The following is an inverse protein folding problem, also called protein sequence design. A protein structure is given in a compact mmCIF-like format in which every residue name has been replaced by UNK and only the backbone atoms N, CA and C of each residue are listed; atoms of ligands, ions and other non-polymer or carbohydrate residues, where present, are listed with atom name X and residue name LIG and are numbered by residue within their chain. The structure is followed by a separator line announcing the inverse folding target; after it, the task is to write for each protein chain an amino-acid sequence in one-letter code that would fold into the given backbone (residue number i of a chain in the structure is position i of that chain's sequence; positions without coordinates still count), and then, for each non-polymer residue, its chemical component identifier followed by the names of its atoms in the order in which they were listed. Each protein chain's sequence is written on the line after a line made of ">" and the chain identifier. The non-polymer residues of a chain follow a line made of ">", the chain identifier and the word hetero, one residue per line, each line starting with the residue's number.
data_IF_621872361846
#
_entry.id   IF_621872361846
#
_cell.length_a   1.000
_cell.length_b   1.000
_cell.length_c   1.000
_cell.angle_alpha   90.00
_cell.angle_beta   90.00
_cell.angle_gamma   90.00
#
_symmetry.space_group_name_H-M   'P 1'
#
loop_
_entity.id
_entity.type
_entity.pdbx_description
1 polymer ?
#
# COMPACT_ATOMS: atom_id res chain seq x y z
N UNK A 1 -18.29 -1.11 -48.04
CA UNK A 1 -17.00 -0.53 -47.11
C UNK A 1 -17.31 -1.71 -46.11
N UNK A 2 -16.07 -2.39 -46.18
CA UNK A 2 -16.04 -3.60 -45.20
C UNK A 2 -15.86 -3.09 -44.19
N UNK A 3 -16.03 -3.80 -43.00
CA UNK A 3 -16.77 -3.58 -41.54
C UNK A 3 -15.23 -3.64 -40.74
N UNK A 4 -15.40 -3.41 -39.04
CA UNK A 4 -14.01 -3.32 -38.48
C UNK A 4 -14.06 -4.37 -38.20
N UNK A 5 -12.84 -5.13 -37.94
CA UNK A 5 -12.30 -6.89 -37.92
C UNK A 5 -13.03 -7.30 -36.89
N UNK A 6 -13.90 -8.01 -36.41
CA UNK A 6 -14.36 -8.54 -34.95
C UNK A 6 -13.18 -9.57 -34.80
N UNK A 7 -12.83 -9.34 -33.54
CA UNK A 7 -12.00 -10.39 -32.84
C UNK A 7 -12.72 -11.05 -32.03
N UNK A 8 -13.13 -12.08 -31.99
CA UNK A 8 -13.67 -13.30 -30.82
C UNK A 8 -12.66 -14.48 -30.09
N UNK A 9 -12.42 -13.93 -28.41
CA UNK A 9 -11.56 -14.81 -28.00
C UNK A 9 -12.46 -15.95 -27.02
N UNK A 10 -12.38 -17.40 -27.85
CA UNK A 10 -12.94 -18.34 -26.55
C UNK A 10 -12.07 -18.86 -25.65
N UNK A 11 -12.41 -18.59 -24.27
CA UNK A 11 -11.57 -19.07 -23.40
C UNK A 11 -11.10 -20.67 -23.30
N UNK A 12 -10.67 -21.00 -22.09
CA UNK A 12 -10.99 -22.77 -21.23
C UNK A 12 -11.86 -22.91 -21.29
N UNK A 13 -12.82 -21.69 -20.96
CA UNK A 13 -13.82 -22.48 -20.41
C UNK A 13 -14.67 -22.47 -21.01
N UNK A 14 -15.05 -22.58 -22.61
CA UNK A 14 -15.93 -21.78 -23.76
C UNK A 14 -16.31 -20.16 -23.70
N UNK A 15 -16.21 -19.52 -22.77
CA UNK A 15 -16.59 -18.30 -22.53
C UNK A 15 -16.14 -17.39 -24.19
N UNK A 16 -17.06 -16.82 -24.33
CA UNK A 16 -16.61 -15.72 -25.97
C UNK A 16 -16.29 -14.76 -25.51
N UNK A 17 -15.68 -14.08 -25.99
CA UNK A 17 -15.56 -12.29 -25.64
C UNK A 17 -15.21 -11.68 -26.95
N UNK A 18 -16.46 -10.87 -27.34
CA UNK A 18 -15.79 -10.42 -28.27
C UNK A 18 -15.87 -8.82 -28.20
N UNK A 19 -14.32 -8.53 -28.97
CA UNK A 19 -13.96 -7.22 -28.74
C UNK A 19 -13.91 -6.27 -30.30
N UNK A 20 -13.68 -4.94 -29.59
CA UNK A 20 -14.41 -4.12 -31.06
C UNK A 20 -16.59 -3.95 -31.27
N UNK A 21 -16.51 -5.08 -30.91
CA UNK A 21 -18.41 -4.96 -30.71
C UNK A 21 -18.81 -4.00 -30.20
N UNK A 22 -19.87 -3.38 -30.57
CA UNK A 22 -20.82 -2.63 -29.46
C UNK A 22 -21.44 -3.63 -28.84
N UNK A 23 -21.88 -3.73 -27.65
CA UNK A 23 -22.31 -4.31 -26.41
C UNK A 23 -23.57 -4.86 -27.39
N UNK A 24 -24.24 -5.84 -27.56
CA UNK A 24 -25.14 -6.64 -28.10
C UNK A 24 -26.16 -6.10 -26.99
N UNK A 25 -27.24 -5.24 -27.51
CA UNK A 25 -28.57 -4.90 -27.22
C UNK A 25 -29.03 -6.38 -27.18
N UNK A 26 -29.40 -7.00 -25.99
CA UNK A 26 -30.20 -8.71 -26.48
C UNK A 26 -31.62 -8.89 -27.12
N UNK A 27 -32.01 -7.96 -27.81
CA UNK A 27 -33.00 -8.12 -29.07
C UNK A 27 -32.49 -7.98 -30.10
N UNK A 28 -31.03 -7.61 -30.46
CA UNK A 28 -30.73 -7.66 -31.83
C UNK A 28 -30.29 -8.87 -32.39
N UNK A 29 -31.39 -9.34 -33.10
CA UNK A 29 -30.67 -10.65 -34.53
C UNK A 29 -29.52 -10.48 -35.04
N UNK A 30 -28.87 -11.79 -34.79
CA UNK A 30 -27.81 -11.85 -35.35
C UNK A 30 -27.65 -11.03 -36.97
N UNK A 31 -26.80 -10.73 -37.57
CA UNK A 31 -26.93 -10.56 -38.78
C UNK A 31 -26.72 -12.15 -40.18
N UNK A 32 -27.19 -12.17 -40.91
CA UNK A 32 -28.23 -13.71 -41.70
C UNK A 32 -26.63 -13.53 -42.94
N UNK A 33 -25.41 -13.24 -42.27
CA UNK A 33 -24.72 -13.45 -43.74
C UNK A 33 -23.96 -14.05 -42.93
N UNK A 34 -22.61 -15.03 -43.51
CA UNK A 34 -21.82 -15.97 -43.96
C UNK A 34 -20.49 -15.02 -43.45
N UNK A 35 -19.90 -14.90 -42.30
CA UNK A 35 -19.07 -14.13 -42.18
C UNK A 35 -17.72 -14.92 -42.18
N UNK A 36 -16.58 -14.16 -43.19
CA UNK A 36 -15.86 -14.80 -43.73
C UNK A 36 -14.94 -14.74 -42.05
N UNK A 37 -14.78 -16.20 -41.62
CA UNK A 37 -13.89 -16.53 -40.19
C UNK A 37 -12.66 -17.18 -40.67
N UNK A 38 -11.54 -16.30 -40.12
CA UNK A 38 -10.21 -17.14 -39.65
C UNK A 38 -10.14 -17.77 -38.24
N UNK A 39 -10.17 -18.88 -38.13
CA UNK A 39 -9.91 -19.74 -36.75
C UNK A 39 -8.29 -20.17 -36.86
N UNK A 40 -7.92 -19.32 -35.20
CA UNK A 40 -6.31 -19.63 -34.75
C UNK A 40 -6.61 -20.44 -33.43
N UNK A 41 -5.91 -21.55 -33.49
CA UNK A 41 -5.89 -22.39 -31.86
C UNK A 41 -4.05 -22.22 -31.76
N UNK A 42 -4.21 -21.85 -30.66
CA UNK A 42 -3.02 -21.08 -30.13
C UNK A 42 -2.92 -21.37 -28.63
N UNK A 43 -1.65 -21.62 -27.83
CA UNK A 43 -1.46 -20.82 -26.02
C UNK A 43 -2.27 -19.99 -25.73
N UNK A 44 -2.16 -19.58 -24.47
CA UNK A 44 -2.99 -18.08 -24.51
C UNK A 44 -1.50 -16.87 -23.91
N UNK A 45 -0.29 -18.03 -23.83
CA UNK A 45 0.73 -16.47 -24.38
C UNK A 45 0.49 -15.83 -25.84
N UNK A 46 0.97 -17.05 -26.67
CA UNK A 46 0.75 -16.64 -28.28
C UNK A 46 -0.77 -15.52 -28.34
N UNK A 47 -2.15 -16.14 -28.12
CA UNK A 47 -3.02 -15.58 -28.08
C UNK A 47 -3.28 -14.25 -26.78
N UNK A 48 -2.09 -13.57 -26.59
CA UNK A 48 -2.25 -12.43 -26.09
C UNK A 48 -1.53 -11.45 -26.67
N UNK A 49 -0.33 -12.16 -27.29
CA UNK A 49 0.10 -11.20 -28.26
C UNK A 49 -0.63 -11.26 -29.71
N UNK A 50 -1.59 -12.18 -30.20
CA UNK A 50 -2.08 -11.82 -31.23
C UNK A 50 -3.47 -11.09 -31.12
N UNK A 51 -3.81 -10.84 -29.84
CA UNK A 51 -4.74 -10.42 -29.33
C UNK A 51 -4.36 -8.81 -29.44
N UNK A 52 -3.09 -8.47 -28.59
CA UNK A 52 -2.84 -7.17 -28.73
C UNK A 52 -2.35 -6.84 -30.10
N UNK A 53 -1.94 -7.32 -31.25
CA UNK A 53 -1.36 -6.87 -32.58
C UNK A 53 -2.79 -7.19 -33.42
N UNK A 54 -4.09 -7.38 -33.46
CA UNK A 54 -5.54 -7.43 -33.69
C UNK A 54 -5.86 -5.96 -33.19
N UNK A 55 -6.07 -6.10 -31.86
CA UNK A 55 -7.33 -4.68 -31.37
C UNK A 55 -6.09 -3.34 -31.36
N UNK A 56 -4.72 -3.58 -31.01
CA UNK A 56 -3.66 -2.24 -30.91
C UNK A 56 -3.60 -1.93 -32.26
N UNK A 57 -2.56 -2.50 -32.38
CA UNK A 57 -1.26 -2.11 -33.62
C UNK A 57 -2.15 -2.57 -34.92
N UNK A 58 -3.24 -3.07 -35.02
CA UNK A 58 -3.73 -3.16 -36.45
C UNK A 58 -3.03 -3.02 -37.42
N UNK A 59 -2.08 -3.70 -37.94
CA UNK A 59 -1.46 -3.48 -38.99
C UNK A 59 -1.83 -4.94 -40.13
N UNK A 60 -1.85 -6.03 -38.93
CA UNK A 60 -1.72 -7.47 -39.56
C UNK A 60 -3.49 -7.87 -39.08
N UNK A 61 -4.25 -6.74 -38.80
CA UNK A 61 -6.07 -7.16 -39.06
C UNK A 61 -6.32 -6.36 -40.12
N UNK A 62 -5.49 -5.51 -40.70
CA UNK A 62 -5.95 -4.68 -42.07
C UNK A 62 -5.28 -5.47 -43.15
N UNK A 63 -4.31 -6.22 -42.46
CA UNK A 63 -3.45 -7.52 -44.13
C UNK A 63 -4.84 -8.20 -44.11
N UNK A 64 -5.16 -9.02 -43.15
CA UNK A 64 -6.34 -9.65 -43.78
C UNK A 64 -7.47 -9.88 -44.03
N UNK A 65 -7.76 -8.34 -43.69
CA UNK A 65 -8.77 -7.73 -44.14
C UNK A 65 -8.47 -7.71 -45.97
N UNK A 66 -7.74 -6.52 -45.88
CA UNK A 66 -7.32 -6.20 -47.32
C UNK A 66 -6.99 -7.78 -48.16
N UNK A 67 -6.23 -8.73 -48.35
CA UNK A 67 -6.18 -9.53 -48.93
C UNK A 67 -6.62 -10.81 -48.93
N UNK A 68 -7.81 -11.25 -47.68
CA UNK A 68 -7.71 -12.53 -47.26
C UNK A 68 -9.37 -11.75 -47.29
N UNK A 69 -10.25 -10.62 -46.89
CA UNK A 69 -11.46 -10.74 -46.56
C UNK A 69 -11.70 -10.84 -45.60
N UNK A 70 -11.11 -11.34 -44.68
CA UNK A 70 -11.60 -11.80 -43.49
C UNK A 70 -12.48 -10.79 -42.85
N UNK A 71 -13.28 -11.17 -41.62
CA UNK A 71 -14.07 -10.39 -40.93
C UNK A 71 -14.14 -11.07 -39.58
N UNK A 72 -13.87 -11.87 -39.45
CA UNK A 72 -13.77 -12.42 -38.19
C UNK A 72 -12.85 -13.35 -37.74
N UNK A 73 -11.99 -13.04 -36.79
CA UNK A 73 -10.43 -13.72 -36.10
C UNK A 73 -11.84 -14.87 -34.79
N UNK A 74 -11.44 -15.94 -34.62
CA UNK A 74 -11.85 -16.96 -33.53
C UNK A 74 -10.29 -17.15 -32.97
N UNK A 75 -10.00 -16.73 -32.10
CA UNK A 75 -8.78 -17.28 -30.81
C UNK A 75 -9.32 -18.28 -30.20
N UNK A 76 -8.91 -19.70 -30.23
CA UNK A 76 -9.27 -20.39 -29.63
C UNK A 76 -7.80 -20.64 -28.54
N UNK A 77 -7.96 -20.35 -26.98
CA UNK A 77 -7.02 -20.70 -26.37
C UNK A 77 -6.89 -22.27 -25.82
N UNK A 78 -5.35 -23.15 -26.45
CA UNK A 78 -5.36 -24.08 -25.88
C UNK A 78 -4.82 -24.39 -24.47
N UNK A 79 -5.81 -25.17 -23.45
CA UNK A 79 -5.04 -25.46 -22.37
C UNK A 79 -3.60 -25.76 -22.44
N UNK A 80 -2.37 -25.43 -21.50
CA UNK A 80 -1.48 -25.50 -21.29
C UNK A 80 -1.56 -26.57 -20.87
N UNK A 81 -0.81 -27.42 -22.03
CA UNK A 81 -0.15 -29.23 -21.51
C UNK A 81 0.37 -29.69 -20.16
N UNK A 82 0.82 -28.84 -18.84
CA UNK A 82 1.10 -28.86 -17.86
C UNK A 82 0.39 -27.31 -17.23
N UNK A 83 -0.63 -27.97 -15.95
CA UNK A 83 -0.54 -26.73 -14.84
C UNK A 83 0.51 -26.36 -14.30
N UNK A 84 1.12 -24.92 -14.78
CA UNK A 84 1.89 -24.10 -14.47
C UNK A 84 1.53 -23.08 -13.54
N UNK A 85 1.00 -23.89 -11.78
CA UNK A 85 1.02 -23.23 -10.83
C UNK A 85 2.86 -22.85 -10.31
N UNK A 86 2.51 -21.29 -10.77
CA UNK A 86 3.62 -20.17 -10.39
C UNK A 86 4.12 -20.24 -8.84
N UNK A 87 4.50 -21.97 -8.19
CA UNK A 87 4.67 -22.03 -6.36
C UNK A 87 5.46 -20.46 -6.30
N UNK A 88 6.90 -20.24 -7.00
CA UNK A 88 7.79 -18.52 -6.82
C UNK A 88 6.63 -17.32 -6.39
N UNK A 89 6.02 -17.43 -7.23
CA UNK A 89 5.43 -15.95 -7.51
C UNK A 89 4.17 -16.25 -6.24
N UNK A 90 3.46 -17.25 -5.78
CA UNK A 90 2.64 -17.63 -5.11
C UNK A 90 3.55 -17.69 -3.63
N UNK A 91 4.53 -18.07 -3.51
CA UNK A 91 5.50 -18.02 -2.33
C UNK A 91 5.74 -15.96 -1.45
N UNK A 92 6.25 -16.13 -2.94
CA UNK A 92 6.55 -14.32 -2.83
C UNK A 92 5.16 -13.44 -2.48
N UNK A 93 4.25 -13.99 -3.10
CA UNK A 93 3.00 -13.19 -2.55
C UNK A 93 2.84 -13.23 -1.29
N UNK A 94 2.37 -14.81 -0.81
CA UNK A 94 2.25 -15.22 0.43
C UNK A 94 2.80 -14.56 1.98
N UNK A 95 4.35 -14.89 1.32
CA UNK A 95 5.02 -13.84 2.32
C UNK A 95 4.85 -12.24 2.53
N UNK A 96 4.86 -11.73 1.48
CA UNK A 96 4.43 -9.95 1.47
C UNK A 96 3.32 -9.71 2.44
N UNK A 97 1.88 -10.68 2.07
CA UNK A 97 0.58 -10.47 2.70
C UNK A 97 0.90 -10.56 3.54
N UNK A 98 1.59 -11.72 4.61
CA UNK A 98 2.14 -12.35 5.56
C UNK A 98 2.67 -10.91 6.51
N UNK A 99 3.61 -10.30 5.56
CA UNK A 99 4.30 -9.25 6.74
C UNK A 99 3.25 -8.26 6.36
N UNK A 100 2.63 -7.64 5.99
CA UNK A 100 1.53 -6.91 5.70
C UNK A 100 0.15 -7.13 6.90
N UNK A 101 0.01 -8.22 7.09
CA UNK A 101 -0.65 -8.74 8.25
C UNK A 101 0.02 -8.50 9.60
N UNK A 102 0.97 -8.84 9.53
CA UNK A 102 1.51 -8.61 10.89
C UNK A 102 1.99 -6.95 10.93
N UNK A 103 2.14 -6.28 10.16
CA UNK A 103 2.37 -4.87 10.59
C UNK A 103 0.78 -3.99 10.90
N UNK A 104 0.26 -4.63 10.16
CA UNK A 104 -1.53 -4.06 10.56
C UNK A 104 -2.20 -4.38 12.00
N UNK A 105 -1.64 -5.86 11.91
CA UNK A 105 -1.49 -6.55 13.39
C UNK A 105 -1.07 -5.34 14.67
N UNK A 106 0.32 -5.48 14.35
CA UNK A 106 1.33 -4.74 15.59
C UNK A 106 0.91 -3.15 15.35
N UNK A 107 0.73 -2.30 14.09
CA UNK A 107 -0.29 -1.36 14.78
C UNK A 107 -1.30 -0.94 15.31
N UNK A 108 -2.42 -2.15 15.01
CA UNK A 108 -3.45 -1.83 15.57
C UNK A 108 -3.28 -2.13 17.66
N UNK A 109 -2.54 -2.76 17.75
CA UNK A 109 -1.54 -3.13 19.47
C UNK A 109 -0.88 -1.60 19.43
N UNK A 110 -0.01 -1.11 18.64
CA UNK A 110 0.75 -0.33 19.30
C UNK A 110 -0.52 0.72 19.53
N UNK A 111 -1.46 1.15 18.44
CA UNK A 111 -2.60 2.07 18.90
C UNK A 111 -3.43 1.61 20.40
N UNK A 112 -3.85 0.26 20.53
CA UNK A 112 -4.32 0.49 21.58
C UNK A 112 -3.60 0.35 22.92
N UNK A 113 -2.54 -0.88 23.29
CA UNK A 113 -1.93 -1.14 24.60
C UNK A 113 -1.25 0.14 24.07
N UNK A 114 -0.52 0.99 22.96
CA UNK A 114 0.82 1.66 22.88
C UNK A 114 -0.08 3.14 23.98
N UNK A 115 -1.44 3.04 23.21
CA UNK A 115 -1.89 4.70 24.02
C UNK A 115 -2.47 4.26 25.44
N UNK A 116 -2.49 3.29 26.19
CA UNK A 116 -2.96 2.68 27.18
C UNK A 116 -1.69 2.78 28.31
N UNK A 117 -0.72 2.07 27.90
CA UNK A 117 0.43 2.47 28.35
C UNK A 117 1.42 3.91 28.54
N UNK A 118 0.97 4.15 27.44
CA UNK A 118 1.05 5.94 27.05
C UNK A 118 0.92 6.71 28.05
N UNK A 119 -0.69 6.53 28.36
CA UNK A 119 -1.49 7.36 29.51
C UNK A 119 -0.79 7.32 31.02
N UNK A 120 -0.88 6.11 31.43
CA UNK A 120 -0.25 5.80 32.61
C UNK A 120 1.42 5.95 32.77
N UNK A 121 2.30 6.09 31.29
CA UNK A 121 3.41 6.58 31.17
C UNK A 121 3.85 7.86 32.42
N UNK A 122 2.99 8.86 32.30
CA UNK A 122 3.08 10.30 32.77
C UNK A 122 3.52 9.95 34.28
N UNK A 123 2.54 8.94 35.19
CA UNK A 123 2.79 8.60 36.64
C UNK A 123 3.52 7.14 36.63
N UNK A 124 3.50 6.50 35.96
CA UNK A 124 4.54 5.34 36.17
C UNK A 124 5.48 5.28 34.92
N UNK A 125 7.10 5.41 35.62
CA UNK A 125 8.26 5.16 34.46
C UNK A 125 7.95 3.94 34.11
N UNK A 126 7.49 2.60 34.16
CA UNK A 126 7.15 1.33 33.95
C UNK A 126 6.20 1.11 32.80
N UNK A 127 5.46 1.81 32.82
CA UNK A 127 4.71 1.94 31.85
C UNK A 127 5.15 2.75 30.56
N UNK A 128 5.72 3.71 30.72
CA UNK A 128 6.56 4.70 29.77
C UNK A 128 7.52 3.87 28.90
N UNK A 129 8.02 2.85 29.97
CA UNK A 129 9.50 1.95 29.22
C UNK A 129 9.01 0.99 28.63
N UNK A 130 7.81 0.55 28.85
CA UNK A 130 6.56 -0.16 27.89
C UNK A 130 6.30 0.03 26.57
N UNK A 131 5.47 1.47 26.91
CA UNK A 131 5.43 1.79 25.43
C UNK A 131 6.18 2.09 24.54
N UNK A 132 7.32 2.10 24.92
CA UNK A 132 8.93 2.41 23.76
C UNK A 132 9.15 0.88 23.82
N UNK A 133 9.01 0.33 24.40
CA UNK A 133 9.15 -1.13 23.77
C UNK A 133 8.32 -1.79 22.56
N UNK A 134 7.22 -1.68 22.93
CA UNK A 134 5.80 -1.77 21.75
C UNK A 134 6.21 -0.89 20.21
N UNK A 135 6.87 0.05 20.63
CA UNK A 135 6.80 0.69 18.97
C UNK A 135 8.04 0.17 18.67
N UNK A 136 9.14 0.11 19.26
CA UNK A 136 9.87 -0.89 18.48
C UNK A 136 9.86 -1.96 17.63
N UNK A 137 8.96 -2.94 18.07
CA UNK A 137 8.71 -4.26 17.25
C UNK A 137 7.96 -3.91 16.19
N UNK A 138 7.11 -2.94 15.84
CA UNK A 138 6.28 -2.57 14.28
C UNK A 138 7.63 -1.61 13.61
N UNK A 139 8.38 -1.20 14.47
CA UNK A 139 9.69 -0.34 13.44
C UNK A 139 10.59 -1.64 12.75
N UNK A 140 10.65 -2.28 13.59
CA UNK A 140 11.74 -3.32 12.87
C UNK A 140 10.75 -3.92 11.67
N UNK A 141 9.88 -4.18 11.34
CA UNK A 141 9.22 -4.82 10.45
C UNK A 141 9.00 -3.80 9.39
N UNK A 142 8.99 -2.71 9.53
CA UNK A 142 8.85 -1.38 8.90
C UNK A 142 9.90 -1.06 8.11
N UNK A 143 10.91 -1.37 8.55
CA UNK A 143 12.53 -1.55 8.46
C UNK A 143 12.73 -2.52 7.25
N UNK A 144 12.00 -3.67 7.49
CA UNK A 144 12.34 -4.93 6.29
C UNK A 144 11.49 -4.72 5.45
N UNK A 145 9.73 -3.91 5.88
CA UNK A 145 9.17 -4.05 4.14
C UNK A 145 9.54 -2.59 3.70
N UNK A 146 10.77 -2.08 4.42
CA UNK A 146 10.98 -0.59 3.14
C UNK A 146 10.09 0.81 3.41
N UNK A 147 8.98 0.65 4.55
CA UNK A 147 7.99 1.76 4.38
C UNK A 147 8.85 2.65 5.64
N UNK A 148 8.93 3.68 5.01
CA UNK A 148 9.34 4.70 5.52
C UNK A 148 8.25 5.61 6.30
N UNK A 149 7.36 5.41 6.07
CA UNK A 149 6.01 6.41 6.79
C UNK A 149 5.64 5.44 8.13
N UNK A 150 5.62 3.97 8.11
CA UNK A 150 5.33 3.54 9.45
C UNK A 150 6.71 3.57 9.91
N UNK A 151 8.19 3.72 9.44
CA UNK A 151 8.74 4.07 10.20
C UNK A 151 8.60 4.89 11.31
N UNK A 152 8.09 6.48 10.53
CA UNK A 152 8.33 7.26 11.30
C UNK A 152 6.86 7.63 12.30
N UNK A 153 5.67 6.81 12.23
CA UNK A 153 5.42 6.95 13.30
C UNK A 153 5.62 5.83 14.46
N UNK A 154 5.90 5.36 14.13
CA UNK A 154 6.74 4.33 15.27
C UNK A 154 8.18 4.64 15.87
N UNK A 155 8.93 5.75 15.40
CA UNK A 155 9.80 6.21 15.79
C UNK A 155 8.80 7.38 16.61
N UNK A 156 7.94 8.09 16.41
CA UNK A 156 7.46 9.14 17.34
C UNK A 156 6.44 8.88 18.08
N UNK A 157 5.92 7.21 18.03
CA UNK A 157 5.64 6.97 19.98
C UNK A 157 6.65 6.63 20.85
N UNK A 158 7.54 6.15 19.76
CA UNK A 158 8.89 6.03 20.66
C UNK A 158 9.19 7.31 21.29
N UNK A 159 9.10 8.38 20.63
CA UNK A 159 9.63 9.93 20.88
C UNK A 159 8.49 9.80 21.98
N UNK A 160 6.97 9.66 22.28
CA UNK A 160 6.53 10.05 23.35
C UNK A 160 7.26 9.34 24.64
N UNK A 161 7.41 8.07 24.48
CA UNK A 161 8.13 7.49 26.05
C UNK A 161 9.69 8.11 25.92
N UNK A 162 10.55 8.57 25.23
CA UNK A 162 11.00 9.30 25.57
C UNK A 162 11.24 10.48 26.44
N UNK A 163 10.16 11.53 25.73
CA UNK A 163 9.38 12.38 26.49
C UNK A 163 8.96 11.81 28.53
N UNK A 164 7.92 10.89 28.21
CA UNK A 164 7.86 10.70 29.52
C UNK A 164 9.00 10.13 30.35
N UNK A 165 9.97 10.30 30.23
CA UNK A 165 11.10 9.43 30.39
C UNK A 165 12.10 10.67 30.88
N UNK A 166 11.88 11.82 30.92
CA UNK A 166 12.68 12.78 30.89
C UNK A 166 13.85 13.07 29.71
N UNK A 167 14.00 12.31 29.21
CA UNK A 167 14.64 12.09 27.81
C UNK A 167 14.83 13.09 26.86
N UNK A 168 14.24 14.48 27.09
CA UNK A 168 13.43 15.73 26.46
C UNK A 168 14.87 16.12 25.23
N UNK A 169 16.00 15.75 25.68
CA UNK A 169 16.48 15.98 24.42
C UNK A 169 16.69 15.09 23.29
N UNK A 170 16.90 14.04 23.55
CA UNK A 170 16.59 12.71 22.29
C UNK A 170 15.24 12.89 22.00
N UNK A 171 14.17 13.28 22.45
CA UNK A 171 13.16 13.05 21.69
C UNK A 171 12.86 14.44 20.86
N UNK A 172 13.32 15.62 21.14
CA UNK A 172 13.51 16.58 20.46
C UNK A 172 13.99 16.49 19.42
N UNK A 173 15.21 16.02 19.31
CA UNK A 173 16.02 15.57 17.83
C UNK A 173 15.56 14.96 16.74
N UNK A 174 14.65 13.53 17.73
CA UNK A 174 13.84 12.37 17.04
C UNK A 174 12.77 13.22 16.51
N UNK A 175 11.93 14.26 16.95
CA UNK A 175 10.45 14.30 16.68
C UNK A 175 11.32 15.68 15.23
N UNK A 176 12.03 16.13 15.20
CA UNK A 176 13.00 17.34 14.30
C UNK A 176 12.86 16.14 13.12
N UNK A 177 13.75 15.32 13.60
CA UNK A 177 14.32 14.58 11.71
C UNK A 177 13.06 13.80 11.13
N UNK A 178 12.09 13.48 12.35
CA UNK A 178 11.12 12.96 11.43
C UNK A 178 9.93 14.05 11.12
N UNK A 179 9.80 15.23 11.62
CA UNK A 179 9.07 16.30 10.96
C UNK A 179 9.16 16.88 9.42
N UNK A 180 11.17 16.86 9.34
CA UNK A 180 11.62 17.22 7.72
C UNK A 180 11.03 16.00 7.12
N UNK A 181 11.24 15.34 7.43
CA UNK A 181 11.14 13.74 6.80
C UNK A 181 9.52 13.84 6.33
N UNK A 182 8.33 14.30 7.26
CA UNK A 182 7.17 14.21 7.12
C UNK A 182 6.68 15.16 6.20
N UNK A 183 7.63 16.36 5.94
CA UNK A 183 7.62 17.81 4.49
C UNK A 183 7.29 17.21 3.71
N UNK A 184 8.87 16.54 3.81
CA UNK A 184 9.05 15.91 2.27
C UNK A 184 7.92 14.89 1.38
N UNK A 185 7.12 14.42 2.71
CA UNK A 185 6.64 13.19 2.20
C UNK A 185 4.93 13.38 2.36
N UNK A 186 4.71 14.68 2.82
CA UNK A 186 3.16 14.78 3.04
C UNK A 186 2.39 14.45 2.22
N UNK A 187 2.38 14.07 1.13
CA UNK A 187 1.28 13.12 0.12
C UNK A 187 1.21 12.34 0.22
N UNK A 188 1.94 11.72 0.80
CA UNK A 188 1.87 10.07 1.19
C UNK A 188 0.88 10.24 2.78
N UNK A 189 1.75 11.11 3.65
CA UNK A 189 1.08 10.54 4.97
C UNK A 189 0.63 12.49 5.29
N UNK A 190 -0.39 12.54 5.24
CA UNK A 190 -1.02 13.84 6.18
C UNK A 190 -0.99 14.24 7.36
N UNK A 191 -1.69 12.60 8.16
CA UNK A 191 -1.65 12.57 9.29
C UNK A 191 -0.16 12.84 10.26
N UNK A 192 1.22 12.13 9.15
CA UNK A 192 2.58 12.28 10.06
C UNK A 192 2.66 13.74 11.08
N UNK A 193 2.70 15.11 10.02
CA UNK A 193 2.75 16.23 10.11
C UNK A 193 1.60 16.67 11.71
N UNK A 194 0.77 16.15 12.03
CA UNK A 194 0.36 16.46 12.80
C UNK A 194 0.65 15.51 14.26
N UNK A 195 0.86 14.66 13.76
CA UNK A 195 1.31 13.91 14.84
C UNK A 195 2.81 14.28 15.38
N UNK A 196 3.62 15.04 14.75
CA UNK A 196 4.98 15.68 14.87
C UNK A 196 4.83 16.85 15.58
N UNK A 197 3.59 17.73 15.42
CA UNK A 197 3.01 19.03 15.75
C UNK A 197 2.58 18.18 17.19
N UNK A 198 1.79 17.77 17.59
CA UNK A 198 0.93 17.06 18.43
C UNK A 198 1.84 16.52 19.75
N UNK A 199 2.91 15.80 19.34
CA UNK A 199 4.22 15.31 20.45
C UNK A 199 5.28 16.82 20.67
N UNK A 200 5.09 17.28 19.77
CA UNK A 200 5.77 18.74 20.09
C UNK A 200 5.41 19.73 20.87
N UNK A 201 3.99 19.76 21.02
CA UNK A 201 3.37 20.75 22.07
C UNK A 201 3.72 19.75 23.06
N UNK A 202 3.72 18.49 23.32
CA UNK A 202 3.84 17.42 24.47
C UNK A 202 4.97 17.81 25.37
N UNK A 203 6.24 18.06 24.57
CA UNK A 203 7.82 17.91 24.52
C UNK A 203 7.78 19.84 24.76
N UNK A 204 7.41 20.36 24.67
CA UNK A 204 7.06 21.77 25.47
C UNK A 204 6.62 22.02 26.60
N UNK A 205 5.42 21.31 26.84
CA UNK A 205 4.41 21.20 28.18
C UNK A 205 5.78 20.35 28.99
N UNK A 206 6.49 19.32 28.60
CA UNK A 206 7.47 18.92 30.02
C UNK A 206 8.63 19.93 29.84
N UNK A 207 9.12 20.65 28.98
CA UNK A 207 10.24 21.31 29.31
C UNK A 207 9.91 22.94 30.45
N UNK A 208 8.42 23.12 29.96
CA UNK A 208 7.55 24.09 30.99
C UNK A 208 7.74 23.83 32.37
N UNK A 209 7.09 22.12 32.97
CA UNK A 209 6.89 21.81 34.14
C UNK A 209 8.19 21.60 34.91
N UNK A 210 9.13 21.01 33.75
CA UNK A 210 10.87 21.36 34.58
C UNK A 210 11.29 22.23 34.92
N UNK A 211 10.79 23.69 34.43
CA UNK A 211 11.31 25.03 34.70
C UNK A 211 10.55 25.46 36.02
N UNK A 212 9.78 25.00 35.92
CA UNK A 212 8.75 25.18 36.98
C UNK A 212 9.30 24.68 38.47
N UNK A 213 9.63 23.27 38.29
CA UNK A 213 10.13 22.64 39.08
C UNK A 213 11.48 23.07 39.89
N UNK A 214 12.30 22.88 38.52
CA UNK A 214 13.58 24.10 39.23
C UNK A 214 13.53 25.20 39.79
N UNK A 215 12.71 25.90 39.90
CA UNK A 215 12.58 27.41 40.42
C UNK A 215 11.56 27.62 41.87
N UNK A 216 11.19 26.40 41.89
CA UNK A 216 10.34 26.34 43.47
C UNK A 216 11.26 25.81 44.55
N UNK A 217 12.09 25.07 44.17
CA UNK A 217 13.31 24.93 45.32
C UNK A 217 13.83 26.00 45.71
N UNK A 218 13.94 26.98 45.03
CA UNK A 218 14.97 28.23 45.40
C UNK A 218 13.75 29.43 46.19
N UNK A 219 12.41 29.46 46.38
CA UNK A 219 11.31 29.67 47.50
C UNK A 219 11.15 29.39 48.37
N UNK A 220 11.63 27.93 48.95
CA UNK A 220 11.03 27.29 49.83
C UNK A 220 12.17 27.13 51.04
N UNK A 221 13.39 27.56 49.76
CA UNK A 221 14.82 28.05 50.86
C UNK A 221 14.86 29.27 51.81
N UNK A 222 14.10 30.12 50.68
CA UNK A 222 14.43 31.42 51.35
C UNK A 222 13.57 32.04 52.65
N UNK A 223 12.50 30.77 52.61
CA UNK A 223 11.34 30.64 53.64
C UNK A 223 11.61 30.26 54.60
N UNK A 224 13.02 29.55 55.19
CA UNK A 224 13.34 28.72 56.05
C UNK A 224 14.57 29.28 56.83
N UNK A 225 14.80 30.36 56.08
CA UNK A 225 15.86 31.08 56.44
C UNK A 225 15.91 32.54 57.24
N UNK A 226 14.61 32.85 57.25
CA UNK A 226 13.70 34.31 58.49
C UNK A 226 13.13 33.42 59.43
#
# INVERSE_FOLDING_TARGET
>A
MSGPLTVCVCDYWKRRHYYNCPPLDREAAAPAGELRRLRLAMNAINGHYCLREFVQQRALALRLQSHHGVELIWLELEPPARETIDYKWAEILAHTIWQHIAVEHLMSWLSTLGGGFSALGEQFERCAKTAGRISLQPLKIGLRLGDPCLQARCKLYYGISLIQRGHLRAAKHLIRDQFEFALVHREKDRRLVRMCQGIWMRLVYEYQQRRHRIKQPQSEADYQAE
#
